data_IF_862494427084
#
_entry.id   IF_862494427084
#
_cell.length_a   1.000
_cell.length_b   1.000
_cell.length_c   1.000
_cell.angle_alpha   90.00
_cell.angle_beta   90.00
_cell.angle_gamma   90.00
#
_symmetry.space_group_name_H-M   'P 1'
#
loop_
_entity.id
_entity.type
_entity.pdbx_description
1 polymer ?
#
# COMPACT_ATOMS: atom_id res chain seq x y z
N UNK A 1 -62.43 -15.17 80.46
CA UNK A 1 -61.02 -13.99 80.72
C UNK A 1 -61.02 -14.08 79.00
N UNK A 2 -61.14 -13.53 78.18
CA UNK A 2 -60.87 -13.99 76.50
C UNK A 2 -59.82 -12.73 75.85
N UNK A 3 -59.17 -12.98 75.63
CA UNK A 3 -58.10 -12.51 75.00
C UNK A 3 -57.63 -12.49 73.30
N UNK A 4 -58.39 -11.37 72.84
CA UNK A 4 -58.43 -11.35 71.37
C UNK A 4 -56.82 -10.56 70.89
N UNK A 5 -56.51 -11.65 70.32
CA UNK A 5 -55.37 -11.15 69.29
C UNK A 5 -55.83 -10.47 67.94
N UNK A 6 -55.51 -9.42 67.49
CA UNK A 6 -55.40 -8.70 66.50
C UNK A 6 -54.37 -9.00 65.74
N UNK A 7 -54.29 -9.27 64.70
CA UNK A 7 -53.41 -9.68 63.58
C UNK A 7 -53.07 -8.35 62.65
N UNK A 8 -52.17 -7.85 62.88
CA UNK A 8 -51.92 -6.54 61.62
C UNK A 8 -51.43 -6.74 60.69
N UNK A 9 -51.81 -6.61 59.74
CA UNK A 9 -51.92 -6.77 57.94
C UNK A 9 -50.34 -5.86 57.69
N UNK A 10 -49.54 -6.35 57.32
CA UNK A 10 -48.35 -5.06 56.71
C UNK A 10 -48.63 -5.58 55.36
N UNK A 11 -49.15 -4.27 54.42
CA UNK A 11 -48.79 -4.89 53.33
C UNK A 11 -47.73 -3.66 52.86
N UNK A 12 -46.70 -5.10 52.36
CA UNK A 12 -45.48 -4.71 51.38
C UNK A 12 -45.77 -3.97 49.79
N UNK A 13 -45.75 -3.08 50.08
CA UNK A 13 -46.11 -2.22 48.50
C UNK A 13 -44.18 -2.37 47.85
N UNK A 14 -43.88 -3.16 46.70
CA UNK A 14 -42.84 -3.23 45.44
C UNK A 14 -42.98 -2.04 44.86
N UNK A 15 -41.55 -1.74 44.88
CA UNK A 15 -41.69 -0.45 44.04
C UNK A 15 -41.59 -0.85 42.44
N UNK A 16 -42.36 -0.76 41.52
CA UNK A 16 -42.42 -1.30 39.80
C UNK A 16 -40.95 -0.38 39.31
N UNK A 17 -39.98 -1.13 38.96
CA UNK A 17 -38.64 -0.10 38.20
C UNK A 17 -39.42 -0.45 36.86
N UNK A 18 -39.53 0.79 36.14
CA UNK A 18 -39.86 1.39 34.78
C UNK A 18 -38.53 1.42 34.70
N UNK A 19 -38.06 -0.06 33.71
CA UNK A 19 -37.16 0.23 32.95
C UNK A 19 -37.40 1.39 32.01
N UNK A 20 -36.84 2.22 31.82
CA UNK A 20 -37.11 2.61 30.37
C UNK A 20 -35.85 2.07 29.42
N UNK A 21 -36.26 1.65 28.17
CA UNK A 21 -35.93 1.00 27.40
C UNK A 21 -35.44 2.21 26.44
N UNK A 22 -33.97 2.57 26.33
CA UNK A 22 -33.59 3.34 25.72
C UNK A 22 -33.60 2.83 24.32
N UNK A 23 -34.41 2.77 23.36
CA UNK A 23 -34.27 2.39 21.95
C UNK A 23 -33.71 3.78 21.06
N UNK A 24 -32.06 3.49 21.51
CA UNK A 24 -31.07 3.98 20.31
C UNK A 24 -31.50 3.20 19.13
N UNK A 25 -32.05 4.34 18.41
CA UNK A 25 -31.91 3.75 17.08
C UNK A 25 -30.46 3.64 16.30
N UNK A 26 -29.84 2.82 16.61
CA UNK A 26 -28.73 2.48 16.15
C UNK A 26 -28.95 1.75 15.01
N UNK A 27 -28.54 2.97 13.89
CA UNK A 27 -28.90 2.32 12.06
C UNK A 27 -28.18 1.35 12.26
N UNK A 28 -28.70 0.35 11.85
CA UNK A 28 -28.53 -1.26 11.41
C UNK A 28 -27.50 -0.71 10.17
N UNK A 29 -26.37 -0.70 9.78
CA UNK A 29 -26.23 -0.46 8.55
C UNK A 29 -25.54 -2.23 8.38
N UNK A 30 -26.30 -2.62 7.67
CA UNK A 30 -26.76 -4.02 6.66
C UNK A 30 -25.54 -4.29 6.61
N UNK A 31 -25.34 -5.61 7.90
CA UNK A 31 -23.67 -6.16 7.64
C UNK A 31 -23.72 -7.12 6.91
N UNK A 32 -22.85 -6.49 5.75
CA UNK A 32 -22.60 -6.96 4.65
C UNK A 32 -21.60 -8.23 4.54
N UNK A 33 -20.69 -8.03 5.09
CA UNK A 33 -19.59 -8.55 5.62
C UNK A 33 -19.96 -9.67 6.70
N UNK A 34 -19.40 -10.98 7.00
CA UNK A 34 -19.59 -11.24 8.01
C UNK A 34 -18.04 -11.55 8.94
N UNK A 35 -18.61 -10.99 9.72
CA UNK A 35 -17.23 -10.93 11.13
C UNK A 35 -17.34 -11.99 12.51
N UNK A 36 -16.47 -12.50 12.38
CA UNK A 36 -15.81 -13.40 13.38
C UNK A 36 -14.55 -12.87 14.24
N UNK A 37 -14.28 -13.51 15.77
CA UNK A 37 -13.25 -13.89 16.28
C UNK A 37 -12.58 -14.80 16.21
N UNK A 38 -11.54 -15.01 16.17
CA UNK A 38 -10.82 -16.56 16.23
C UNK A 38 -9.36 -16.10 17.04
N UNK A 39 -9.69 -16.44 18.41
CA UNK A 39 -8.25 -16.34 19.13
C UNK A 39 -7.97 -14.56 19.08
N UNK A 40 -8.11 -14.09 19.11
CA UNK A 40 -8.12 -12.60 19.14
C UNK A 40 -7.74 -11.76 18.02
N UNK A 41 -8.26 -12.76 16.82
CA UNK A 41 -8.03 -11.93 15.31
C UNK A 41 -9.36 -12.08 14.48
N UNK A 42 -9.58 -10.58 14.49
CA UNK A 42 -10.98 -10.64 13.78
C UNK A 42 -10.75 -11.26 12.54
N UNK A 43 -11.56 -12.27 11.49
CA UNK A 43 -11.70 -12.33 10.52
C UNK A 43 -12.87 -11.75 9.97
N UNK A 44 -13.02 -10.61 9.25
CA UNK A 44 -13.81 -10.15 7.94
C UNK A 44 -14.06 -10.82 6.20
N UNK A 45 -15.01 -11.33 6.45
CA UNK A 45 -15.17 -12.08 4.88
C UNK A 45 -16.18 -11.24 4.19
N UNK A 46 -15.73 -10.75 3.58
CA UNK A 46 -16.73 -10.24 2.24
C UNK A 46 -17.25 -10.61 1.31
N UNK A 47 -18.47 -10.37 1.06
CA UNK A 47 -18.47 -10.85 -0.55
C UNK A 47 -17.82 -10.52 -1.58
N UNK A 48 -17.93 -11.09 -3.05
CA UNK A 48 -17.01 -10.78 -4.15
C UNK A 48 -17.25 -9.70 -5.22
N UNK A 49 -18.19 -8.82 -4.54
CA UNK A 49 -18.59 -7.26 -5.18
C UNK A 49 -19.50 -6.79 -3.57
N UNK A 50 -18.72 -5.19 -3.72
CA UNK A 50 -19.65 -4.15 -2.85
C UNK A 50 -21.16 -4.38 -3.10
N UNK A 51 -22.14 -3.57 -2.12
CA UNK A 51 -23.26 -3.48 -2.07
C UNK A 51 -23.41 -3.11 -3.34
N UNK A 52 -25.03 -3.21 -3.50
CA UNK A 52 -25.67 -2.53 -4.69
C UNK A 52 -26.07 -1.08 -4.83
N UNK A 53 -25.94 -0.73 -3.70
CA UNK A 53 -26.01 0.58 -3.38
C UNK A 53 -25.28 1.67 -2.48
N UNK A 54 -24.22 0.55 -2.97
CA UNK A 54 -22.70 1.42 -2.60
C UNK A 54 -22.94 2.69 -3.24
N UNK A 55 -22.68 3.43 -2.21
CA UNK A 55 -22.71 5.37 -2.85
C UNK A 55 -21.34 5.28 -3.53
N UNK A 56 -21.19 5.89 -4.82
CA UNK A 56 -20.25 5.94 -5.78
C UNK A 56 -19.11 6.70 -5.42
N UNK A 57 -18.13 6.10 -5.05
CA UNK A 57 -16.78 6.60 -5.00
C UNK A 57 -16.72 6.77 -6.24
N UNK A 58 -15.88 8.32 -6.47
CA UNK A 58 -15.43 8.90 -8.00
C UNK A 58 -14.00 9.51 -7.80
N UNK A 59 -12.75 9.31 -9.11
CA UNK A 59 -11.59 10.12 -9.04
C UNK A 59 -12.37 10.66 -10.41
N UNK A 60 -11.97 12.07 -10.33
CA UNK A 60 -11.97 12.93 -11.18
C UNK A 60 -11.47 12.52 -12.58
N UNK A 61 -12.11 12.60 -14.01
CA UNK A 61 -11.41 12.08 -15.21
C UNK A 61 -9.94 13.04 -15.51
N UNK A 62 -9.90 14.18 -15.53
CA UNK A 62 -8.99 14.97 -15.17
C UNK A 62 -8.42 15.74 -14.40
N UNK A 63 -7.09 15.70 -14.26
CA UNK A 63 -6.43 16.53 -12.69
C UNK A 63 -6.82 17.81 -12.88
N UNK A 64 -7.25 18.28 -11.60
CA UNK A 64 -7.26 19.32 -11.20
C UNK A 64 -6.52 20.39 -11.13
N UNK A 65 -5.09 19.76 -10.77
CA UNK A 65 -3.46 20.03 -11.02
C UNK A 65 -2.45 19.54 -11.41
N UNK A 66 -1.17 20.26 -12.68
CA UNK A 66 -0.16 19.08 -13.07
C UNK A 66 1.13 20.26 -12.56
N UNK A 67 2.22 19.11 -11.64
CA UNK A 67 2.99 19.59 -11.70
C UNK A 67 4.23 18.53 -12.69
N UNK A 68 5.03 19.22 -13.76
CA UNK A 68 6.05 18.73 -14.68
C UNK A 68 6.11 19.55 -15.32
N UNK A 69 6.98 19.23 -16.26
CA UNK A 69 6.98 19.87 -17.83
C UNK A 69 7.95 19.29 -18.49
N UNK A 70 8.45 18.61 -19.47
CA UNK A 70 9.63 17.97 -20.56
C UNK A 70 10.01 19.40 -20.97
N UNK A 71 10.28 20.61 -21.35
CA UNK A 71 11.52 21.82 -21.23
C UNK A 71 10.91 22.93 -20.37
N UNK A 72 12.02 23.70 -20.42
CA UNK A 72 11.74 25.03 -19.26
C UNK A 72 12.26 24.60 -18.29
N UNK A 73 11.79 25.17 -17.60
CA UNK A 73 12.10 25.55 -15.79
C UNK A 73 12.67 24.04 -15.11
N UNK A 74 13.96 24.03 -14.58
CA UNK A 74 14.15 23.02 -14.57
C UNK A 74 14.06 22.63 -12.98
N UNK A 75 13.20 23.19 -12.10
CA UNK A 75 12.45 23.10 -10.79
C UNK A 75 11.10 22.14 -11.39
N UNK A 76 10.39 22.09 -12.83
CA UNK A 76 9.31 21.62 -12.72
C UNK A 76 9.70 19.97 -13.90
N UNK A 77 10.88 19.72 -13.97
CA UNK A 77 11.37 19.16 -14.77
C UNK A 77 11.63 17.66 -13.82
N UNK A 78 11.15 16.80 -13.16
CA UNK A 78 10.39 15.56 -12.86
C UNK A 78 11.37 14.40 -13.29
N UNK A 79 11.88 14.00 -12.56
CA UNK A 79 13.01 12.65 -13.00
C UNK A 79 12.60 11.83 -11.59
N UNK A 80 12.68 10.38 -11.86
CA UNK A 80 12.59 9.57 -10.78
C UNK A 80 11.65 9.60 -9.37
N UNK A 81 10.46 10.27 -9.70
CA UNK A 81 9.45 10.80 -8.45
C UNK A 81 9.29 9.49 -7.70
N UNK A 82 10.06 9.64 -6.42
CA UNK A 82 9.59 8.52 -5.71
C UNK A 82 8.90 8.59 -4.44
N UNK A 83 7.90 9.74 -4.68
CA UNK A 83 6.62 10.04 -3.30
C UNK A 83 6.07 11.08 -3.47
N UNK A 84 4.68 11.82 -3.42
CA UNK A 84 4.56 12.80 -3.22
C UNK A 84 3.71 13.13 -1.71
N UNK A 85 3.53 14.27 -1.62
CA UNK A 85 2.66 13.99 0.32
C UNK A 85 2.00 15.74 -0.46
N UNK A 86 0.88 15.80 0.34
CA UNK A 86 -0.32 17.20 0.37
C UNK A 86 0.00 17.82 1.90
N UNK A 87 0.54 18.62 2.07
CA UNK A 87 0.09 19.14 3.43
C UNK A 87 -1.30 19.49 3.81
N UNK A 88 -1.72 19.99 4.89
CA UNK A 88 -2.93 20.65 5.37
C UNK A 88 -2.95 21.79 4.64
N UNK A 89 -2.35 22.58 4.20
CA UNK A 89 -2.06 23.98 4.03
C UNK A 89 -2.04 23.73 2.49
N UNK A 90 -2.17 22.42 1.88
CA UNK A 90 -3.06 21.86 0.32
C UNK A 90 -1.30 22.23 -0.82
N UNK A 91 -0.25 22.89 0.02
CA UNK A 91 1.32 22.47 -0.77
C UNK A 91 1.62 21.50 -1.31
N UNK A 92 2.64 21.19 -2.46
CA UNK A 92 2.70 19.67 -2.59
C UNK A 92 4.17 19.56 -2.58
N UNK A 93 4.54 18.40 -1.54
CA UNK A 93 6.15 18.46 -1.57
C UNK A 93 6.52 17.09 -2.36
N UNK A 94 7.02 16.97 -3.53
CA UNK A 94 7.67 15.67 -4.58
C UNK A 94 8.91 15.54 -4.02
N UNK A 95 9.36 13.80 -3.63
CA UNK A 95 10.86 13.30 -3.82
C UNK A 95 10.83 13.04 -5.31
N UNK A 96 12.08 14.21 -5.72
CA UNK A 96 12.44 14.12 -6.73
C UNK A 96 14.27 13.60 -7.24
N UNK A 97 13.63 12.02 -6.98
CA UNK A 97 14.78 11.25 -6.77
C UNK A 97 16.12 11.04 -7.75
N UNK A 98 15.53 11.48 -8.69
CA UNK A 98 16.93 11.60 -9.97
C UNK A 98 17.91 12.94 -9.97
N UNK A 99 16.93 14.01 -8.96
CA UNK A 99 17.94 15.03 -8.84
C UNK A 99 18.07 15.32 -7.38
N UNK A 100 17.91 14.12 -6.44
CA UNK A 100 17.99 13.94 -5.38
C UNK A 100 17.70 15.04 -4.06
N UNK A 101 16.24 15.44 -4.70
CA UNK A 101 15.41 16.84 -4.24
C UNK A 101 14.54 16.76 -3.28
N UNK A 102 13.76 17.08 -2.97
CA UNK A 102 12.32 17.33 -2.09
C UNK A 102 12.46 18.34 -2.56
N UNK A 103 11.34 18.65 -3.52
CA UNK A 103 10.75 19.74 -3.99
C UNK A 103 9.50 20.44 -3.39
N UNK A 104 9.21 21.50 -3.25
CA UNK A 104 8.10 22.16 -2.28
C UNK A 104 6.90 23.08 -3.43
N UNK A 105 6.33 22.58 -3.69
CA UNK A 105 5.58 23.50 -4.36
C UNK A 105 4.21 23.97 -3.74
N UNK A 106 3.15 25.38 -4.15
CA UNK A 106 2.39 26.17 -3.81
C UNK A 106 0.90 25.15 -3.75
N UNK A 107 -0.34 25.46 -3.30
CA UNK A 107 -1.43 24.95 -3.77
C UNK A 107 -2.10 25.45 -5.40
N UNK A 108 -1.22 25.98 -6.06
CA UNK A 108 -1.58 25.87 -7.15
C UNK A 108 0.08 25.87 -7.99
N UNK A 109 0.27 24.72 -7.56
CA UNK A 109 1.20 24.44 -8.34
C UNK A 109 2.98 24.62 -8.65
N UNK A 110 2.89 26.29 -7.60
CA UNK A 110 4.16 27.08 -8.57
C UNK A 110 5.11 26.54 -7.27
N UNK A 111 6.61 26.45 -7.70
CA UNK A 111 7.16 25.83 -7.46
C UNK A 111 7.98 27.32 -6.19
N UNK A 112 8.39 26.73 -4.92
CA UNK A 112 8.68 27.20 -4.13
C UNK A 112 10.19 27.32 -3.56
N UNK A 113 10.74 26.01 -3.58
CA UNK A 113 11.80 25.73 -2.67
C UNK A 113 12.06 24.50 -2.85
N UNK A 114 13.32 23.67 -2.83
CA UNK A 114 13.69 22.44 -2.43
C UNK A 114 14.85 22.52 -1.56
N UNK A 115 14.78 21.42 -1.34
CA UNK A 115 15.86 20.46 0.18
C UNK A 115 16.65 19.34 -0.79
N UNK A 116 18.23 19.09 -0.46
CA UNK A 116 18.42 18.67 -0.95
C UNK A 116 19.74 18.53 -2.08
N UNK A 117 20.41 17.40 -1.85
CA UNK A 117 21.06 17.92 -3.29
C UNK A 117 22.25 15.65 -2.84
N UNK A 118 22.71 15.73 -4.30
CA UNK A 118 23.36 14.45 -4.11
C UNK A 118 24.87 14.59 -3.50
N UNK A 119 24.68 13.39 -2.34
CA UNK A 119 25.76 13.37 -1.52
C UNK A 119 25.73 11.97 -0.23
N UNK A 120 26.72 12.15 0.50
CA UNK A 120 26.15 11.61 1.93
C UNK A 120 26.49 12.62 3.28
N UNK A 121 26.34 13.66 2.95
CA UNK A 121 26.18 14.64 4.01
C UNK A 121 24.88 15.23 4.38
N UNK A 122 25.15 16.01 5.39
CA UNK A 122 23.30 16.15 6.37
C UNK A 122 22.44 16.88 6.08
N UNK A 123 22.52 17.15 4.63
CA UNK A 123 21.55 17.72 3.65
C UNK A 123 22.08 17.35 2.52
N UNK A 124 21.95 15.84 2.27
CA UNK A 124 22.20 15.60 0.74
C UNK A 124 21.54 14.13 1.31
N UNK A 125 21.18 13.44 -0.24
CA UNK A 125 20.45 12.70 -0.30
C UNK A 125 21.22 11.68 -1.40
N UNK A 126 22.20 10.22 -0.80
CA UNK A 126 22.30 9.09 -2.22
C UNK A 126 20.77 8.56 -2.86
N UNK A 127 19.93 7.68 -2.12
CA UNK A 127 18.62 7.53 -3.10
C UNK A 127 17.78 7.50 -2.28
N UNK A 128 16.84 8.90 -2.28
CA UNK A 128 15.87 9.15 -1.62
C UNK A 128 14.61 8.78 -1.78
N UNK A 129 13.72 8.01 -1.21
CA UNK A 129 12.37 7.57 -1.57
C UNK A 129 11.29 8.43 -0.18
N UNK A 130 10.11 8.74 -0.55
CA UNK A 130 8.90 9.03 0.44
C UNK A 130 8.69 7.25 1.31
N UNK A 131 8.95 7.99 2.24
CA UNK A 131 8.32 6.46 3.47
C UNK A 131 7.29 6.91 4.58
N UNK A 132 6.48 7.86 4.21
CA UNK A 132 5.37 8.50 4.66
C UNK A 132 5.80 10.08 5.03
N UNK A 133 4.42 10.24 6.02
CA UNK A 133 4.86 11.48 6.41
C UNK A 133 3.72 11.47 7.77
N UNK A 134 4.86 12.53 8.46
CA UNK A 134 3.87 12.74 10.11
C UNK A 134 2.99 14.23 9.92
N UNK A 135 1.95 14.67 9.96
CA UNK A 135 1.44 15.92 9.27
C UNK A 135 2.00 16.53 8.37
N UNK A 136 2.59 17.25 8.69
CA UNK A 136 3.14 18.00 7.36
C UNK A 136 4.79 17.55 6.80
N UNK A 137 5.24 16.82 8.15
CA UNK A 137 6.78 16.64 8.04
C UNK A 137 6.91 15.26 7.07
N UNK A 138 7.77 15.26 5.87
CA UNK A 138 8.14 14.06 5.58
C UNK A 138 8.88 13.02 5.90
N UNK A 139 8.79 11.56 6.13
CA UNK A 139 9.65 10.74 6.50
C UNK A 139 10.27 10.30 5.15
N UNK A 140 11.55 10.64 4.79
CA UNK A 140 12.34 10.23 3.84
C UNK A 140 13.40 9.39 4.02
N UNK A 141 13.09 8.06 3.24
CA UNK A 141 14.25 7.20 3.17
C UNK A 141 15.29 7.22 2.58
N UNK A 142 16.27 7.76 3.02
CA UNK A 142 17.87 7.51 2.18
C UNK A 142 18.10 6.14 2.11
N UNK A 143 18.40 5.50 0.84
CA UNK A 143 18.78 4.12 1.11
C UNK A 143 20.00 4.26 0.55
N UNK A 144 20.60 4.62 0.31
CA UNK A 144 21.78 5.12 -0.25
C UNK A 144 23.03 5.50 0.63
N UNK A 145 22.73 5.70 1.75
CA UNK A 145 23.33 6.46 3.30
C UNK A 145 22.69 5.71 3.98
N UNK A 146 21.52 4.41 3.86
CA UNK A 146 20.70 3.36 4.99
C UNK A 146 20.51 4.46 6.50
N UNK A 147 19.96 5.79 6.27
CA UNK A 147 19.23 6.59 6.88
C UNK A 147 17.72 6.82 6.92
N UNK A 148 17.08 7.39 7.51
CA UNK A 148 15.76 8.72 7.61
C UNK A 148 15.97 9.67 7.30
N UNK A 149 15.50 10.66 7.23
CA UNK A 149 15.42 12.01 7.35
C UNK A 149 13.50 12.58 7.20
N UNK A 150 13.37 13.02 8.30
CA UNK A 150 12.42 14.33 8.72
C UNK A 150 12.65 15.44 7.60
N UNK A 151 11.53 16.34 6.94
CA UNK A 151 11.91 17.05 6.10
C UNK A 151 10.60 17.64 6.04
N UNK A 152 10.46 18.69 6.94
CA UNK A 152 9.36 19.98 6.51
C UNK A 152 9.41 20.71 5.83
N UNK A 153 8.74 21.31 5.11
CA UNK A 153 8.13 22.01 3.94
C UNK A 153 8.52 23.83 4.30
N UNK A 154 8.80 24.07 5.81
CA UNK A 154 9.27 25.31 5.61
C UNK A 154 10.68 25.26 6.24
N UNK A 155 11.00 24.28 6.88
CA UNK A 155 12.29 24.16 7.91
C UNK A 155 13.17 23.60 7.31
N UNK A 156 12.96 22.53 6.39
CA UNK A 156 14.07 21.50 5.55
C UNK A 156 14.03 20.28 6.62
N UNK A 157 15.13 20.30 6.71
CA UNK A 157 15.98 18.90 7.83
C UNK A 157 15.97 19.24 8.82
N UNK A 158 14.67 18.25 9.33
CA UNK A 158 14.68 18.60 10.89
C UNK A 158 15.22 17.53 11.89
N UNK A 159 15.42 16.18 11.17
CA UNK A 159 16.01 15.43 12.07
C UNK A 159 16.33 14.68 10.77
N UNK A 160 17.70 13.42 11.39
CA UNK A 160 18.33 12.92 10.74
C UNK A 160 18.58 11.30 11.39
N UNK A 161 18.40 10.34 10.64
CA UNK A 161 18.88 9.30 11.97
C UNK A 161 18.67 7.74 11.01
N UNK A 162 20.66 7.52 11.78
CA UNK A 162 20.90 5.77 11.08
C UNK A 162 19.84 4.90 11.48
N UNK A 163 19.15 3.71 10.08
CA UNK A 163 18.41 2.77 10.59
C UNK A 163 19.12 1.45 11.12
N UNK A 164 19.00 1.15 12.28
CA UNK A 164 19.23 0.14 12.95
C UNK A 164 19.85 -1.09 11.92
N UNK A 165 20.82 -1.71 11.86
CA UNK A 165 20.91 -2.76 11.04
C UNK A 165 20.62 -4.31 11.23
N UNK A 166 19.62 -4.34 12.07
CA UNK A 166 18.91 -5.20 12.82
C UNK A 166 17.47 -5.15 11.87
N UNK A 167 17.24 -3.85 11.95
CA UNK A 167 15.84 -3.70 10.80
C UNK A 167 15.84 -4.29 9.17
N UNK A 168 17.40 -4.31 8.46
CA UNK A 168 17.22 -4.96 7.01
C UNK A 168 18.36 -4.52 6.15
N UNK A 169 18.92 -4.83 5.52
CA UNK A 169 20.30 -4.15 4.66
C UNK A 169 19.90 -3.99 3.30
N UNK A 170 18.19 -3.73 3.38
CA UNK A 170 17.72 -2.81 2.27
C UNK A 170 16.60 -2.10 2.47
N UNK A 171 16.92 -0.70 2.27
CA UNK A 171 15.33 0.06 3.20
C UNK A 171 14.24 0.35 1.98
N UNK A 172 13.76 -0.96 2.16
CA UNK A 172 12.67 -0.34 1.26
C UNK A 172 11.42 0.00 1.89
N UNK A 173 10.91 1.07 1.87
CA UNK A 173 9.62 1.51 2.91
C UNK A 173 8.42 1.51 2.03
N UNK A 174 7.79 0.52 3.32
CA UNK A 174 6.48 0.20 2.99
C UNK A 174 5.46 1.32 3.13
N UNK A 175 5.85 2.20 3.92
CA UNK A 175 4.88 3.25 4.67
C UNK A 175 4.96 3.65 5.76
N UNK A 176 5.16 5.05 6.35
CA UNK A 176 4.76 5.05 8.17
C UNK A 176 3.61 5.02 8.84
N UNK A 177 4.06 4.62 9.99
CA UNK A 177 2.61 5.12 10.91
C UNK A 177 2.62 6.41 11.35
N UNK A 178 1.59 6.84 12.36
CA UNK A 178 1.16 8.29 12.12
C UNK A 178 2.33 8.66 13.65
N UNK A 179 3.39 8.12 14.31
CA UNK A 179 4.05 7.82 15.01
C UNK A 179 5.61 8.45 14.58
N UNK A 180 5.62 8.30 13.34
CA UNK A 180 6.99 8.67 12.38
C UNK A 180 7.69 6.98 12.66
N UNK A 181 7.27 5.76 13.02
CA UNK A 181 8.12 4.71 12.60
C UNK A 181 7.76 4.11 11.40
N UNK A 182 8.75 3.46 10.50
CA UNK A 182 8.39 3.76 9.04
C UNK A 182 8.82 1.79 9.34
N UNK A 183 7.91 1.00 8.21
CA UNK A 183 7.93 0.07 8.11
C UNK A 183 8.81 -0.37 6.56
N UNK A 184 10.04 -1.30 6.91
CA UNK A 184 10.49 -1.57 6.00
C UNK A 184 10.39 -3.24 5.50
N UNK A 185 10.43 -3.49 4.01
CA UNK A 185 10.27 -4.90 3.96
C UNK A 185 9.98 -5.22 2.79
N UNK A 186 9.57 -6.38 2.07
CA UNK A 186 9.08 -6.69 0.67
C UNK A 186 10.79 -7.35 0.04
N UNK A 187 12.07 -7.09 0.59
CA UNK A 187 13.31 -7.99 0.52
C UNK A 187 13.19 -8.94 0.30
N UNK A 188 14.41 -9.32 -0.53
CA UNK A 188 14.19 -11.15 -0.76
C UNK A 188 15.24 -11.75 0.19
N UNK A 189 14.98 -12.68 1.51
CA UNK A 189 16.40 -12.61 2.66
C UNK A 189 17.13 -13.74 1.92
N UNK A 190 18.27 -13.04 1.80
CA UNK A 190 19.26 -13.27 1.48
C UNK A 190 20.16 -14.33 2.30
N UNK A 191 19.98 -14.68 3.34
CA UNK A 191 20.17 -15.24 4.07
C UNK A 191 19.31 -16.98 4.03
N UNK A 192 18.44 -16.97 3.42
CA UNK A 192 17.92 -18.05 3.07
C UNK A 192 18.31 -18.60 1.28
N UNK A 193 19.24 -17.96 0.66
CA UNK A 193 19.36 -18.58 -0.61
C UNK A 193 19.64 -20.05 -0.53
N UNK A 194 20.41 -20.57 0.21
CA UNK A 194 20.41 -21.79 0.56
C UNK A 194 19.43 -22.49 0.32
N UNK A 195 18.45 -21.86 0.43
CA UNK A 195 17.24 -23.08 0.67
C UNK A 195 16.26 -23.39 -0.51
N UNK A 196 16.84 -22.46 -1.50
CA UNK A 196 16.27 -22.40 -2.86
C UNK A 196 16.79 -23.78 -3.90
N UNK A 197 15.89 -23.69 -4.82
CA UNK A 197 15.91 -24.96 -5.59
C UNK A 197 15.77 -24.53 -7.33
N UNK A 198 16.22 -25.76 -8.04
CA UNK A 198 15.78 -25.33 -9.42
C UNK A 198 14.41 -25.21 -9.45
N UNK A 199 14.29 -24.82 -10.41
CA UNK A 199 12.49 -24.85 -10.47
C UNK A 199 11.75 -23.09 -9.98
N UNK A 200 10.62 -23.65 -9.83
CA UNK A 200 9.47 -22.74 -9.08
C UNK A 200 9.79 -22.70 -7.60
N UNK A 201 10.29 -21.50 -7.23
CA UNK A 201 10.14 -21.08 -5.53
C UNK A 201 9.24 -19.94 -5.51
N UNK A 202 9.27 -19.76 -3.76
CA UNK A 202 8.48 -18.77 -3.75
C UNK A 202 9.73 -18.11 -2.39
N UNK A 203 9.96 -17.01 -2.76
CA UNK A 203 10.86 -16.40 -1.93
C UNK A 203 10.26 -15.86 0.00
N UNK A 204 11.17 -16.13 0.65
CA UNK A 204 10.73 -15.62 2.09
C UNK A 204 11.31 -14.07 2.22
N UNK A 205 10.48 -13.49 2.72
CA UNK A 205 10.70 -12.03 2.77
C UNK A 205 9.97 -11.16 4.34
N UNK A 206 10.98 -10.24 4.67
CA UNK A 206 10.28 -10.05 6.18
C UNK A 206 9.97 -8.97 6.22
N UNK A 207 9.21 -8.13 6.87
CA UNK A 207 8.67 -6.50 7.48
C UNK A 207 9.14 -6.63 8.76
N UNK A 208 10.24 -4.97 8.78
CA UNK A 208 10.31 -4.71 10.52
C UNK A 208 10.37 -3.37 10.41
N UNK A 209 9.86 -2.43 11.56
CA UNK A 209 9.69 -1.25 11.60
C UNK A 209 11.35 -0.47 12.48
N UNK A 210 11.55 0.88 12.27
CA UNK A 210 12.10 1.76 12.81
C UNK A 210 11.75 2.64 13.47
N UNK A 211 11.99 3.24 14.63
CA UNK A 211 11.40 4.48 15.22
C UNK A 211 12.32 5.53 14.50
N UNK A 212 11.77 7.12 15.08
CA UNK A 212 12.08 8.10 14.02
C UNK A 212 13.71 8.35 14.63
N UNK A 213 14.01 7.42 15.50
CA UNK A 213 15.31 7.88 15.93
C UNK A 213 16.53 6.78 15.05
N UNK A 214 15.78 5.86 14.23
CA UNK A 214 16.44 4.95 13.56
C UNK A 214 16.61 3.27 14.60
N UNK A 215 16.17 3.14 15.75
CA UNK A 215 16.25 2.26 16.50
C UNK A 215 15.20 1.19 15.69
N UNK A 216 15.60 -0.02 15.69
CA UNK A 216 14.47 -1.05 15.77
C UNK A 216 13.36 -1.17 16.63
N UNK A 217 12.31 -1.19 15.84
CA UNK A 217 10.46 -0.77 17.07
C UNK A 217 9.56 -2.54 16.71
N UNK A 218 9.74 -3.34 15.96
CA UNK A 218 8.61 -4.01 16.02
C UNK A 218 9.49 -5.28 14.26
N UNK A 219 8.86 -6.49 14.50
CA UNK A 219 9.08 -7.42 13.95
C UNK A 219 8.17 -7.89 13.27
N UNK A 220 7.58 -7.99 12.02
CA UNK A 220 6.08 -8.56 11.73
C UNK A 220 6.16 -9.47 11.27
N UNK A 221 7.89 -10.65 11.42
CA UNK A 221 7.93 -12.03 11.13
C UNK A 221 8.28 -12.52 9.96
N UNK A 222 8.17 -13.78 9.84
CA UNK A 222 8.42 -13.87 7.84
C UNK A 222 7.30 -14.05 6.93
N UNK A 223 7.61 -13.76 5.68
CA UNK A 223 5.90 -13.88 4.87
C UNK A 223 6.01 -14.30 3.71
N UNK A 224 5.22 -14.65 3.42
CA UNK A 224 5.81 -15.18 1.40
C UNK A 224 6.01 -13.69 0.58
N UNK A 225 7.42 -14.20 0.09
CA UNK A 225 7.99 -13.09 -1.00
C UNK A 225 7.15 -13.34 -2.37
N UNK A 226 8.43 -13.08 -3.19
CA UNK A 226 7.96 -12.94 -4.32
C UNK A 226 8.28 -14.38 -5.39
N UNK A 227 7.45 -14.51 -6.25
CA UNK A 227 7.72 -16.16 -7.19
C UNK A 227 8.73 -15.93 -7.88
N UNK A 228 9.41 -16.37 -7.95
CA UNK A 228 10.97 -16.70 -9.17
C UNK A 228 10.77 -18.14 -9.82
N UNK A 229 11.76 -18.25 -10.74
CA UNK A 229 12.12 -19.54 -11.45
C UNK A 229 13.63 -19.14 -11.32
N UNK A 230 14.19 -20.54 -10.68
CA UNK A 230 15.77 -21.23 -10.87
C UNK A 230 16.30 -22.01 -11.98
N UNK A 231 16.60 -21.90 -13.06
CA UNK A 231 17.34 -22.56 -14.00
C UNK A 231 19.02 -22.58 -13.16
N UNK A 232 18.81 -23.96 -13.41
CA UNK A 232 20.78 -24.77 -13.47
C UNK A 232 21.19 -24.66 -15.20
N UNK A 233 21.94 -23.81 -15.45
CA UNK A 233 22.58 -23.89 -17.13
C UNK A 233 23.73 -25.14 -16.77
N UNK A 234 23.37 -26.03 -17.34
CA UNK A 234 24.31 -27.25 -17.53
C UNK A 234 25.56 -26.76 -17.86
N UNK A 235 26.76 -26.67 -17.37
CA UNK A 235 28.31 -26.20 -17.73
C UNK A 235 28.44 -24.69 -17.10
N UNK A 236 28.09 -24.16 -16.52
CA UNK A 236 27.84 -23.09 -16.33
C UNK A 236 27.52 -23.24 -14.62
N UNK A 237 28.84 -23.03 -13.39
CA UNK A 237 28.65 -23.18 -12.00
C UNK A 237 27.40 -22.50 -11.42
N UNK A 238 27.62 -22.26 -10.17
CA UNK A 238 26.55 -21.66 -9.58
C UNK A 238 25.78 -20.36 -9.62
N UNK A 239 25.47 -20.21 -10.95
CA UNK A 239 25.14 -19.10 -11.73
C UNK A 239 23.44 -19.01 -11.90
N UNK A 240 23.04 -19.62 -10.78
CA UNK A 240 21.62 -20.06 -10.82
C UNK A 240 20.72 -18.56 -10.86
N UNK A 241 20.65 -17.65 -11.72
CA UNK A 241 19.63 -16.34 -11.47
C UNK A 241 18.39 -16.65 -11.48
N UNK A 242 17.51 -16.07 -10.38
CA UNK A 242 16.71 -16.06 -9.88
C UNK A 242 15.62 -15.46 -11.27
N UNK A 243 15.10 -15.59 -11.70
CA UNK A 243 13.81 -14.92 -12.51
C UNK A 243 12.77 -14.88 -12.04
N UNK A 244 12.11 -13.37 -12.16
CA UNK A 244 10.91 -13.01 -11.66
C UNK A 244 9.98 -13.85 -13.02
N UNK A 245 8.54 -14.64 -12.95
CA UNK A 245 7.84 -15.46 -14.01
C UNK A 245 6.69 -14.37 -14.57
N UNK A 246 6.33 -14.34 -15.68
CA UNK A 246 5.39 -13.38 -15.67
C UNK A 246 4.00 -14.25 -14.86
N UNK A 247 3.38 -12.85 -14.16
CA UNK A 247 2.42 -13.14 -13.64
C UNK A 247 2.62 -13.52 -12.20
N UNK A 248 3.66 -14.08 -11.99
CA UNK A 248 4.32 -14.72 -10.00
C UNK A 248 3.79 -13.72 -9.30
N UNK A 249 3.23 -14.27 -8.17
CA UNK A 249 2.67 -13.69 -6.94
C UNK A 249 3.72 -12.79 -6.20
N UNK A 250 3.48 -11.65 -5.91
CA UNK A 250 4.24 -10.61 -5.19
C UNK A 250 3.83 -10.13 -3.80
N UNK A 251 4.81 -10.08 -2.98
CA UNK A 251 4.48 -9.58 -1.59
C UNK A 251 4.25 -8.13 -1.72
N UNK A 252 2.61 -7.77 -1.24
CA UNK A 252 2.19 -6.37 -1.07
C UNK A 252 2.33 -5.65 0.21
N UNK A 253 2.27 -4.50 0.07
CA UNK A 253 2.09 -4.04 1.58
C UNK A 253 2.53 -2.52 1.38
N UNK A 254 1.34 -2.02 2.73
CA UNK A 254 1.06 -0.54 2.86
C UNK A 254 0.98 -0.40 4.05
N UNK A 255 0.90 1.21 4.79
CA UNK A 255 0.78 1.69 6.32
C UNK A 255 -0.25 2.41 6.28
N UNK A 256 -1.03 2.46 7.18
CA UNK A 256 -1.73 3.41 7.81
C UNK A 256 -1.42 4.00 9.09
N UNK A 257 -1.62 5.09 9.21
CA UNK A 257 -1.62 5.89 10.54
C UNK A 257 -1.03 4.83 12.05
N UNK A 258 -1.91 3.81 11.76
CA UNK A 258 -2.30 2.79 13.60
C UNK A 258 -2.24 1.40 12.46
N UNK A 259 -1.87 1.51 11.14
CA UNK A 259 -1.84 -0.21 10.71
C UNK A 259 -1.12 -0.87 9.76
N UNK A 260 -0.33 -1.93 9.58
CA UNK A 260 0.48 -2.11 8.51
C UNK A 260 -0.66 -3.59 8.10
N UNK A 261 -0.55 -3.45 6.76
CA UNK A 261 -1.23 -4.03 5.72
C UNK A 261 -0.14 -5.34 4.66
N UNK A 262 -0.76 -6.31 4.89
CA UNK A 262 -0.06 -7.30 3.70
C UNK A 262 -1.20 -8.23 2.99
N UNK A 263 -0.12 -8.65 1.72
CA UNK A 263 -1.36 -9.19 0.94
C UNK A 263 -0.07 -10.01 0.22
N UNK A 264 -0.14 -11.73 0.32
CA UNK A 264 0.69 -12.58 -0.43
C UNK A 264 0.68 -12.53 -1.87
N UNK A 265 -0.75 -11.92 -2.32
CA UNK A 265 -1.33 -12.63 -3.51
C UNK A 265 -1.71 -13.89 -3.84
N UNK A 266 -1.59 -14.78 -2.98
CA UNK A 266 -1.67 -15.61 -3.92
C UNK A 266 -3.82 -15.98 -3.44
N UNK A 267 -4.49 -15.63 -2.36
CA UNK A 267 -5.48 -15.66 -1.84
C UNK A 267 -6.32 -13.97 -1.64
N UNK A 268 -7.60 -14.20 -2.14
CA UNK A 268 -8.27 -12.62 -2.11
C UNK A 268 -8.29 -12.52 -0.46
N UNK A 269 -6.88 -12.44 0.64
CA UNK A 269 -6.78 -11.87 1.71
C UNK A 269 -5.53 -11.09 1.98
N UNK A 270 -5.83 -10.43 3.07
CA UNK A 270 -5.27 -9.15 3.54
C UNK A 270 -5.03 -9.28 4.91
N UNK A 271 -4.04 -9.45 5.56
CA UNK A 271 -3.47 -9.43 7.02
C UNK A 271 -3.18 -8.04 7.64
N UNK A 272 -3.73 -7.67 8.53
CA UNK A 272 -3.48 -6.22 8.83
C UNK A 272 -2.99 -6.69 10.35
N UNK A 273 -2.07 -5.90 10.87
CA UNK A 273 -0.72 -6.37 11.91
C UNK A 273 -1.13 -4.37 13.05
N UNK A 274 -1.42 -4.30 13.94
CA UNK A 274 -0.47 -3.09 14.72
C UNK A 274 0.27 -2.91 14.71
N UNK A 275 0.98 -1.62 15.40
CA UNK A 275 2.27 -1.27 15.19
C UNK A 275 3.61 -2.08 16.28
N UNK A 276 3.00 -2.69 16.76
CA UNK A 276 3.65 -4.01 17.95
C UNK A 276 4.33 -5.21 16.49
N UNK A 277 3.74 -5.11 16.01
CA UNK A 277 4.07 -6.63 15.04
C UNK A 277 2.44 -7.40 15.22
N UNK A 278 1.65 -7.44 16.34
CA UNK A 278 0.73 -8.49 16.31
C UNK A 278 -0.57 -8.17 15.35
N UNK A 279 -0.92 -9.41 14.12
CA UNK A 279 -2.17 -9.80 13.89
C UNK A 279 -3.15 -9.42 14.40
N UNK A 280 -3.97 -8.74 14.24
CA UNK A 280 -5.44 -8.03 14.44
C UNK A 280 -6.35 -8.49 13.68
N UNK A 281 -5.85 -8.73 11.97
CA UNK A 281 -7.42 -8.94 11.53
C UNK A 281 -7.05 -9.66 10.41
N UNK A 282 -7.94 -10.08 9.83
CA UNK A 282 -7.51 -10.68 8.91
C UNK A 282 -9.07 -10.38 7.43
N UNK A 283 -8.55 -9.84 6.26
CA UNK A 283 -9.64 -9.13 5.10
C UNK A 283 -9.82 -10.19 4.68
N UNK A 284 -10.90 -11.02 4.30
CA UNK A 284 -11.81 -11.90 2.69
C UNK A 284 -12.12 -11.69 2.07
N UNK A 285 -11.93 -11.55 0.89
CA UNK A 285 -13.16 -11.75 -0.45
C UNK A 285 -13.62 -12.98 -0.98
N UNK A 286 -14.64 -13.30 -1.20
CA UNK A 286 -15.13 -14.61 -1.45
C UNK A 286 -15.07 -14.04 -3.21
N UNK A 287 -14.29 -14.99 -3.84
CA UNK A 287 -13.89 -14.43 -4.95
C UNK A 287 -12.92 -15.73 -5.70
N UNK A 288 -13.43 -16.38 -7.10
CA UNK A 288 -12.77 -17.39 -7.58
C UNK A 288 -11.47 -16.87 -7.80
N UNK A 289 -10.72 -17.80 -7.91
CA UNK A 289 -9.04 -16.96 -8.73
C UNK A 289 -8.95 -17.66 -9.49
N UNK A 290 -8.12 -16.91 -10.95
CA UNK A 290 -8.53 -16.72 -12.21
C UNK A 290 -7.02 -17.52 -12.70
N UNK A 291 -7.47 -18.82 -13.00
CA UNK A 291 -6.71 -19.82 -14.06
C UNK A 291 -5.82 -18.67 -14.51
N UNK A 292 -4.21 -18.86 -15.23
CA UNK A 292 -3.45 -18.38 -15.89
C UNK A 292 -3.80 -19.56 -17.13
N UNK A 293 -4.01 -18.78 -18.50
CA UNK A 293 -3.72 -19.89 -20.38
C UNK A 293 -2.33 -19.28 -20.56
N UNK A 294 -2.12 -20.65 -21.25
CA UNK A 294 -0.88 -20.20 -22.44
C UNK A 294 -1.02 -19.14 -23.35
N UNK A 295 -2.31 -18.87 -23.85
CA UNK A 295 -2.77 -17.74 -24.21
C UNK A 295 -2.35 -16.03 -23.63
N UNK A 296 -2.81 -16.26 -22.59
CA UNK A 296 -2.27 -15.17 -21.68
C UNK A 296 -0.57 -14.86 -21.76
N UNK A 297 -0.09 -16.07 -21.25
CA UNK A 297 1.37 -15.92 -21.67
C UNK A 297 1.88 -15.30 -22.69
N UNK A 298 1.58 -15.85 -23.86
CA UNK A 298 2.17 -15.43 -25.29
C UNK A 298 1.53 -14.18 -25.24
N UNK A 299 0.38 -13.58 -24.88
CA UNK A 299 -0.38 -12.26 -25.08
C UNK A 299 0.58 -11.40 -24.49
N UNK A 300 1.20 -11.40 -23.05
CA UNK A 300 1.81 -10.56 -22.35
C UNK A 300 3.40 -10.46 -23.23
N UNK A 301 4.03 -11.62 -23.40
CA UNK A 301 4.82 -11.58 -23.93
C UNK A 301 5.00 -10.68 -25.43
N UNK A 302 4.10 -11.28 -26.12
CA UNK A 302 4.27 -10.17 -27.70
C UNK A 302 3.90 -8.51 -26.78
N UNK A 303 3.43 -8.17 -25.98
CA UNK A 303 2.80 -6.75 -25.59
C UNK A 303 3.64 -6.61 -25.06
N UNK A 304 4.86 -6.94 -24.35
CA UNK A 304 6.15 -6.49 -23.74
C UNK A 304 7.28 -6.52 -24.95
N UNK A 305 7.10 -7.44 -26.17
CA UNK A 305 7.95 -6.99 -26.86
C UNK A 305 7.48 -6.11 -27.57
N UNK A 306 6.23 -5.83 -27.65
CA UNK A 306 5.77 -4.51 -28.68
C UNK A 306 6.18 -2.97 -28.28
N UNK A 307 6.57 -3.16 -26.88
CA UNK A 307 6.66 -1.94 -26.28
C UNK A 307 8.19 -2.04 -26.14
N UNK A 308 9.31 -2.52 -26.95
CA UNK A 308 11.15 -2.92 -27.32
C UNK A 308 11.42 -1.60 -28.44
N UNK A 309 12.42 -1.05 -27.55
CA UNK A 309 12.76 0.49 -28.81
C UNK A 309 13.57 -0.10 -29.74
N UNK A 310 13.80 -1.68 -29.82
CA UNK A 310 14.60 -2.25 -30.53
C UNK A 310 13.80 -3.63 -30.84
N UNK A 311 14.06 -4.29 -32.02
CA UNK A 311 14.19 -5.51 -32.74
C UNK A 311 14.35 -6.88 -31.76
N UNK A 312 15.88 -6.33 -31.96
CA UNK A 312 17.02 -7.50 -31.08
C UNK A 312 16.45 -7.74 -29.55
N UNK A 313 16.06 -6.23 -29.20
CA UNK A 313 15.48 -6.46 -27.61
C UNK A 313 14.27 -7.11 -27.68
N UNK A 314 13.23 -6.71 -27.95
CA UNK A 314 11.85 -7.56 -28.05
C UNK A 314 12.39 -9.07 -28.52
N UNK A 315 13.58 -9.45 -29.25
CA UNK A 315 13.51 -10.87 -29.60
C UNK A 315 14.15 -11.46 -28.41
N UNK A 316 14.88 -11.00 -27.64
CA UNK A 316 15.52 -11.02 -26.21
C UNK A 316 14.49 -11.12 -25.35
N UNK A 317 13.39 -10.15 -24.96
CA UNK A 317 12.40 -10.63 -24.05
C UNK A 317 11.42 -12.04 -24.51
N UNK A 318 10.99 -12.28 -25.94
CA UNK A 318 10.27 -13.58 -26.49
C UNK A 318 11.34 -14.98 -26.01
N UNK A 319 12.29 -14.63 -26.03
CA UNK A 319 13.27 -15.75 -26.12
C UNK A 319 13.05 -16.18 -24.14
N UNK A 320 13.84 -15.41 -23.22
CA UNK A 320 13.96 -14.93 -21.99
C UNK A 320 12.72 -15.57 -21.25
N UNK A 321 11.62 -14.76 -21.77
CA UNK A 321 10.40 -14.83 -21.38
C UNK A 321 9.08 -16.71 -21.81
N UNK A 322 9.46 -16.84 -22.51
CA UNK A 322 8.79 -17.91 -23.20
C UNK A 322 9.25 -19.26 -22.88
N UNK A 323 10.81 -18.94 -22.26
CA UNK A 323 11.93 -20.23 -21.19
C UNK A 323 10.90 -20.17 -19.89
N UNK A 324 10.14 -19.03 -19.75
CA UNK A 324 9.78 -19.44 -18.01
C UNK A 324 8.20 -20.16 -18.05
N UNK A 325 8.14 -21.00 -16.55
CA UNK A 325 7.18 -21.61 -16.37
C UNK A 325 6.01 -20.04 -16.30
N UNK A 326 4.49 -20.56 -16.42
CA UNK A 326 2.92 -19.82 -16.05
C UNK A 326 2.72 -20.58 -14.21
N UNK A 327 2.79 -19.36 -13.78
CA UNK A 327 1.75 -20.34 -12.57
C UNK A 327 0.32 -20.66 -13.24
N UNK A 328 -0.52 -21.42 -11.80
CA UNK A 328 -1.50 -21.93 -12.05
C UNK A 328 -2.60 -21.12 -12.30
N UNK A 329 -2.55 -19.88 -11.40
CA UNK A 329 -3.70 -18.65 -11.21
C UNK A 329 -2.74 -17.16 -11.09
N UNK A 330 -3.30 -16.19 -11.99
CA UNK A 330 -3.15 -14.58 -11.90
C UNK A 330 -3.17 -14.59 -10.12
N UNK A 331 -2.48 -13.52 -9.86
CA UNK A 331 -1.82 -12.56 -8.62
C UNK A 331 -3.98 -12.35 -8.28
N UNK A 332 -3.99 -12.15 -7.06
CA UNK A 332 -5.72 -11.71 -6.56
C UNK A 332 -5.13 -10.11 -6.42
N UNK A 333 -4.28 -9.26 -6.01
CA UNK A 333 -4.02 -8.00 -6.23
C UNK A 333 -2.55 -7.61 -6.97
N UNK A 334 -2.65 -6.40 -7.66
CA UNK A 334 -1.06 -5.38 -8.24
C UNK A 334 -0.70 -4.64 -6.96
N UNK A 335 -1.61 -4.16 -6.11
CA UNK A 335 -1.10 -3.29 -5.30
C UNK A 335 -1.84 -2.77 -4.23
N UNK A 336 -1.52 -2.02 -2.86
CA UNK A 336 -2.39 -1.91 -1.76
C UNK A 336 -2.12 -0.34 -1.28
N UNK A 337 -2.99 0.37 -0.90
CA UNK A 337 -2.61 1.60 -0.35
C UNK A 337 -3.44 1.97 0.63
N UNK A 338 -3.04 2.32 1.66
CA UNK A 338 -3.83 2.90 2.97
C UNK A 338 -3.82 4.50 2.81
N UNK A 339 -5.35 4.76 3.00
CA UNK A 339 -5.69 6.57 2.54
C UNK A 339 -5.55 7.23 4.22
N UNK A 340 -5.42 8.83 3.80
CA UNK A 340 -5.55 9.28 5.27
C UNK A 340 -6.99 8.83 6.20
N UNK A 341 -7.99 8.10 5.81
CA UNK A 341 -9.01 8.03 6.88
C UNK A 341 -8.98 6.84 7.20
N UNK A 342 -7.77 5.71 6.87
CA UNK A 342 -7.60 4.42 6.95
C UNK A 342 -8.25 3.24 6.18
N UNK A 343 -9.11 3.61 5.40
CA UNK A 343 -9.58 3.06 4.20
C UNK A 343 -8.36 2.16 3.50
N UNK A 344 -8.32 1.18 3.28
CA UNK A 344 -7.74 0.19 2.62
C UNK A 344 -8.05 -0.06 1.07
N UNK A 345 -7.16 0.47 0.25
CA UNK A 345 -7.34 0.49 -1.46
C UNK A 345 -6.72 -0.82 -1.83
N UNK A 346 -7.43 -1.89 -2.58
CA UNK A 346 -6.40 -3.21 -3.27
C UNK A 346 -6.56 -2.88 -4.32
N UNK A 347 -5.95 -2.64 -5.43
CA UNK A 347 -5.65 -2.85 -6.90
C UNK A 347 -5.93 -3.96 -7.19
N UNK A 348 -6.98 -4.22 -8.05
CA UNK A 348 -7.02 -5.69 -8.61
C UNK A 348 -6.15 -6.23 -9.42
N UNK A 349 -5.58 -7.79 -9.83
CA UNK A 349 -4.54 -7.89 -10.48
C UNK A 349 -5.37 -7.60 -11.75
N UNK A 350 -4.95 -6.73 -13.11
CA UNK A 350 -4.83 -6.38 -14.01
C UNK A 350 -4.73 -7.80 -15.40
N UNK A 351 -5.38 -8.31 -15.81
CA UNK A 351 -4.95 -9.63 -17.01
C UNK A 351 -4.39 -9.03 -18.31
N UNK A 352 -4.00 -9.55 -18.86
CA UNK A 352 -3.50 -9.07 -20.37
C UNK A 352 -5.05 -8.67 -21.28
N UNK A 353 -5.05 -7.55 -21.72
CA UNK A 353 -5.98 -6.98 -22.75
C UNK A 353 -6.85 -6.12 -21.62
N UNK A 354 -6.85 -6.07 -20.31
CA UNK A 354 -7.73 -5.29 -19.52
C UNK A 354 -7.28 -3.68 -19.46
N UNK A 355 -7.90 -2.67 -19.82
CA UNK A 355 -7.56 -1.58 -19.87
C UNK A 355 -7.82 -0.77 -18.22
N UNK A 356 -8.68 -1.06 -17.30
CA UNK A 356 -8.94 -0.52 -16.55
C UNK A 356 -8.23 -1.17 -14.92
N UNK A 357 -7.60 -0.15 -14.33
CA UNK A 357 -7.38 -0.29 -12.84
C UNK A 357 -8.64 -0.33 -11.92
N UNK A 358 -8.89 -1.65 -11.49
CA UNK A 358 -9.92 -1.45 -10.33
C UNK A 358 -9.66 -1.48 -9.63
N UNK A 359 -9.96 -0.97 -8.14
CA UNK A 359 -9.54 -0.82 -7.24
C UNK A 359 -11.16 -1.23 -5.92
N UNK A 360 -10.85 -2.38 -5.28
CA UNK A 360 -11.60 -2.30 -3.85
C UNK A 360 -11.56 -1.26 -3.08
N UNK A 361 -11.88 -0.90 -1.93
CA UNK A 361 -11.97 0.11 -1.01
C UNK A 361 -12.86 -0.83 0.11
N UNK A 362 -12.07 -1.28 1.04
CA UNK A 362 -12.52 -1.26 2.31
C UNK A 362 -12.41 -0.10 3.34
N UNK A 363 -13.37 -0.39 3.91
CA UNK A 363 -13.52 0.22 5.20
C UNK A 363 -12.75 0.16 6.33
N UNK A 364 -12.57 1.13 7.49
CA UNK A 364 -11.49 0.54 8.49
C UNK A 364 -11.66 -0.26 9.60
N UNK A 365 -13.01 -1.23 9.44
CA UNK A 365 -13.34 -2.36 9.97
C UNK A 365 -13.15 -3.51 9.26
N UNK A 366 -12.66 -3.32 7.90
CA UNK A 366 -11.93 -4.12 6.68
C UNK A 366 -13.55 -4.89 6.01
N UNK A 367 -14.36 -4.19 6.06
CA UNK A 367 -15.50 -4.36 5.02
C UNK A 367 -15.12 -3.57 3.77
N UNK A 368 -16.28 -4.70 2.88
CA UNK A 368 -15.69 -3.86 1.25
C UNK A 368 -16.90 -3.03 1.00
N UNK A 369 -16.82 -1.73 0.79
CA UNK A 369 -17.65 -0.73 0.82
C UNK A 369 -17.93 -0.37 -0.74
N UNK A 370 -16.77 -0.12 -1.84
CA UNK A 370 -16.81 0.34 -2.97
C UNK A 370 -15.87 -0.64 -3.81
N UNK A 371 -16.12 -0.02 -5.00
CA UNK A 371 -15.12 -0.45 -6.18
C UNK A 371 -15.01 1.05 -7.05
N UNK A 372 -14.11 0.96 -7.49
CA UNK A 372 -13.61 2.53 -8.34
C UNK A 372 -12.21 1.98 -9.86
N UNK A 373 -12.68 2.80 -10.53
CA UNK A 373 -11.55 2.46 -11.63
C UNK A 373 -10.27 3.90 -11.24
N UNK A 374 -9.59 3.50 -11.46
CA UNK A 374 -8.20 4.84 -11.78
C UNK A 374 -8.01 4.41 -13.19
N UNK A 375 -7.49 6.32 -13.60
CA UNK A 375 -7.04 6.09 -15.17
C UNK A 375 -6.12 5.51 -15.49
N UNK A 376 -6.23 4.85 -16.59
CA UNK A 376 -4.50 4.25 -17.06
C UNK A 376 -3.35 5.41 -16.66
N UNK A 377 -2.34 4.79 -16.44
CA UNK A 377 -1.34 5.55 -16.45
C UNK A 377 -0.88 6.64 -15.28
N UNK A 378 -1.70 6.34 -14.37
CA UNK A 378 -2.11 7.01 -13.19
C UNK A 378 -1.85 6.05 -12.12
N UNK A 379 -0.45 6.28 -11.34
CA UNK A 379 -0.24 5.52 -10.38
C UNK A 379 -0.30 6.21 -8.81
N UNK A 380 -1.30 5.75 -7.64
CA UNK A 380 -1.71 6.35 -6.68
C UNK A 380 -0.20 6.81 -5.95
N UNK A 381 0.12 7.82 -5.68
CA UNK A 381 1.08 8.47 -4.92
C UNK A 381 0.59 8.47 -3.59
N UNK A 382 -0.42 9.29 -3.13
CA UNK A 382 -0.74 9.24 -1.80
C UNK A 382 -2.65 9.72 -2.40
N UNK A 383 -3.70 9.12 -1.46
CA UNK A 383 -4.68 9.64 -1.44
C UNK A 383 -5.46 10.12 0.26
N UNK A 384 -5.97 11.29 -0.24
CA UNK A 384 -6.31 12.13 0.92
C UNK A 384 -7.39 12.04 1.26
N UNK A 385 -8.53 12.74 1.86
CA UNK A 385 -9.68 13.03 1.95
C UNK A 385 -10.29 13.31 1.43
N UNK A 386 -10.23 14.41 0.11
CA UNK A 386 -11.25 14.59 -1.05
C UNK A 386 -9.95 14.52 -2.21
N UNK A 387 -8.97 13.80 -2.50
CA UNK A 387 -7.95 13.94 -3.40
C UNK A 387 -6.96 12.71 -3.84
N UNK A 388 -6.77 12.55 -4.67
CA UNK A 388 -5.82 11.55 -5.25
C UNK A 388 -4.32 12.53 -5.84
N UNK A 389 -3.34 11.94 -5.24
CA UNK A 389 -2.01 12.50 -5.84
C UNK A 389 -1.71 11.29 -6.11
N UNK A 390 -1.52 11.32 -7.97
CA UNK A 390 -0.90 10.41 -9.00
C UNK A 390 0.17 11.12 -9.66
N UNK A 391 1.44 9.82 -9.53
CA UNK A 391 2.21 9.55 -10.91
C UNK A 391 1.65 9.32 -12.27
N UNK A 392 1.64 10.49 -12.82
CA UNK A 392 1.66 10.06 -14.78
C UNK A 392 3.00 10.19 -15.22
N UNK A 393 2.52 9.33 -16.45
CA UNK A 393 3.82 9.51 -17.26
C UNK A 393 3.19 9.29 -18.60
N UNK A 394 3.56 10.21 -19.60
CA UNK A 394 2.96 10.38 -21.10
C UNK A 394 3.98 9.27 -21.78
N UNK A 395 3.50 9.29 -23.33
CA UNK A 395 3.95 8.30 -23.86
C UNK A 395 5.76 8.68 -24.20
N UNK A 396 6.12 9.59 -23.90
CA UNK A 396 8.04 9.79 -23.61
C UNK A 396 8.57 9.44 -22.75
N UNK A 397 7.57 8.56 -21.50
CA UNK A 397 8.24 8.76 -20.04
C UNK A 397 8.57 9.28 -19.16
N UNK A 398 7.56 10.85 -19.83
CA UNK A 398 7.91 12.09 -18.90
C UNK A 398 7.37 11.73 -17.86
N UNK A 399 7.41 12.27 -16.81
CA UNK A 399 6.91 11.97 -15.24
C UNK A 399 6.10 13.38 -15.10
N UNK A 400 4.76 13.10 -14.09
CA UNK A 400 4.08 14.31 -14.04
C UNK A 400 3.14 14.05 -12.50
N UNK A 401 3.43 14.22 -11.62
CA UNK A 401 2.61 14.62 -10.40
C UNK A 401 1.38 15.42 -10.46
N UNK A 402 0.25 14.53 -10.59
CA UNK A 402 -1.44 15.43 -10.89
C UNK A 402 -2.37 15.00 -9.59
N UNK A 403 -2.79 16.17 -9.27
CA UNK A 403 -3.90 16.43 -7.70
C UNK A 403 -5.25 16.13 -8.43
N UNK A 404 -5.59 15.02 -8.60
CA UNK A 404 -7.50 14.62 -8.80
C UNK A 404 -8.16 14.96 -7.59
N UNK A 405 -9.47 15.40 -8.12
CA UNK A 405 -10.76 15.47 -7.08
C UNK A 405 -10.93 13.85 -7.01
N UNK A 406 -11.22 13.68 -5.24
CA UNK A 406 -11.88 12.60 -5.30
C UNK A 406 -13.01 12.63 -4.30
N UNK A 407 -14.59 12.08 -4.86
CA UNK A 407 -15.68 12.51 -4.17
C UNK A 407 -15.68 10.80 -3.97
N UNK A 408 -16.13 10.63 -2.60
CA UNK A 408 -16.23 9.91 -1.58
C UNK A 408 -18.12 10.24 -0.90
N UNK A 409 -18.39 8.90 -0.58
CA UNK A 409 -19.93 9.41 0.21
C UNK A 409 -19.90 9.50 1.25
N UNK A 410 -20.33 10.81 1.71
CA UNK A 410 -20.58 11.41 2.85
C UNK A 410 -21.25 10.87 3.71
N UNK A 411 -20.82 10.21 4.84
CA UNK A 411 -20.76 9.33 5.58
C UNK A 411 -22.17 10.13 6.07
N UNK A 412 -23.46 8.99 6.27
CA UNK A 412 -25.07 9.01 6.71
C UNK A 412 -24.71 9.23 8.40
#
# INVERSE_FOLDING_TARGET
MSHRKTASLTVLTLPVLWATLATGTACRRAIWATVRDSSGVVIVENPGSPPSDATRWSVAPEPDLTIGTVEGDSSYQLFGVAGAHRTADGRIAVVNAGSWEVRIYDAQGTFLRSFGRRGGGPEEFGMPVLGGAVSDTLVVVDRGQHRTAMVHPDDGFVRLARVDDQVGGYLNPAGAFGTGQVVFGGAFDMRRIGELQEGMNRAHTFYRSANPDGSMAADFGDMPGAEFFIRTLEGSGPDSRPALIPFGKLPLATVSPDRFYFAASEEYEIEVYDPSGKLTRLIRVDRDLVPVTAEDGSRHIEGMAADAARENEAHVIRERLGRLPLPETFPTFANLKADALGYLWAERYRRPGQEDSVWDIFDPEGVLTAEIAIPRRVYPLEIGDDYLLGLHRDELDVEYVHLYSLERPRGQ
#
